data_IF_968646490680
#
_entry.id   IF_968646490680
#
_cell.length_a   1.000
_cell.length_b   1.000
_cell.length_c   1.000
_cell.angle_alpha   90.00
_cell.angle_beta   90.00
_cell.angle_gamma   90.00
#
_symmetry.space_group_name_H-M   'P 1'
#
loop_
_entity.id
_entity.type
_entity.pdbx_description
1 polymer ?
#
# COMPACT_ATOMS: atom_id res chain seq x y z
N UNK A 1 1.15 51.08 12.93
CA UNK A 1 0.13 49.77 12.47
C UNK A 1 0.59 48.66 12.82
N UNK A 2 1.50 47.64 12.84
CA UNK A 2 2.12 46.43 12.47
C UNK A 2 1.18 45.11 12.68
N UNK A 3 -0.20 45.59 13.36
CA UNK A 3 -1.16 44.37 13.58
C UNK A 3 -1.86 43.91 12.34
N UNK A 4 -1.70 44.66 11.18
CA UNK A 4 -2.50 44.21 9.84
C UNK A 4 -1.48 42.62 9.08
N UNK A 5 -0.45 43.10 9.16
CA UNK A 5 0.63 41.61 8.26
C UNK A 5 0.66 40.34 8.50
N UNK A 6 0.36 40.16 10.20
CA UNK A 6 0.49 38.73 10.44
C UNK A 6 -1.00 38.07 10.08
N UNK A 7 -2.17 38.52 10.04
CA UNK A 7 -3.43 38.40 9.95
C UNK A 7 -3.57 38.13 8.75
N UNK A 8 -3.29 38.86 7.73
CA UNK A 8 -3.35 38.66 6.48
C UNK A 8 -2.77 37.26 5.78
N UNK A 9 -0.48 36.91 6.19
CA UNK A 9 -0.16 36.31 6.04
C UNK A 9 -0.49 34.67 6.57
N UNK A 10 -1.84 34.88 7.66
CA UNK A 10 -2.52 33.38 8.26
C UNK A 10 -3.12 33.13 7.43
N UNK A 11 -3.61 33.99 7.12
CA UNK A 11 -5.36 33.70 5.86
C UNK A 11 -5.21 33.30 4.70
N UNK A 12 -3.42 33.89 4.09
CA UNK A 12 -2.87 32.93 3.40
C UNK A 12 -2.76 31.86 3.18
N UNK A 13 -1.92 32.09 4.10
CA UNK A 13 -1.05 30.54 4.52
C UNK A 13 -2.51 29.49 4.84
N UNK A 14 -3.92 29.78 5.27
CA UNK A 14 -4.88 28.71 5.28
C UNK A 14 -6.06 28.36 4.46
N UNK A 15 -5.80 29.73 3.92
CA UNK A 15 -5.85 29.61 1.86
C UNK A 15 -5.30 28.57 1.33
N UNK A 16 -3.96 28.75 1.05
CA UNK A 16 -2.90 28.01 0.72
C UNK A 16 -3.21 26.08 0.97
N UNK A 17 -3.47 26.01 2.23
CA UNK A 17 -3.57 24.86 2.97
C UNK A 17 -4.48 24.34 2.14
N UNK A 18 -6.19 24.92 2.34
CA UNK A 18 -7.17 24.97 1.75
C UNK A 18 -7.25 24.48 0.15
N UNK A 19 -6.15 24.71 -0.66
CA UNK A 19 -6.35 24.72 -1.99
C UNK A 19 -5.12 23.49 -2.18
N UNK A 20 -4.27 23.44 -1.44
CA UNK A 20 -3.63 22.49 -1.40
C UNK A 20 -4.27 20.56 -1.10
N UNK A 21 -5.63 21.14 -0.64
CA UNK A 21 -5.79 19.62 0.20
C UNK A 21 -6.76 18.96 -0.70
N UNK A 22 -7.27 19.67 -1.36
CA UNK A 22 -7.62 19.20 -2.73
C UNK A 22 -7.02 18.55 -4.04
N UNK A 23 -5.34 18.59 -4.01
CA UNK A 23 -4.73 18.82 -5.12
C UNK A 23 -4.31 17.32 -5.43
N UNK A 24 -4.85 16.23 -6.59
CA UNK A 24 -4.86 15.13 -6.59
C UNK A 24 -6.16 14.02 -6.41
N UNK A 25 -7.33 15.02 -5.67
CA UNK A 25 -8.53 14.06 -5.83
C UNK A 25 -9.61 14.59 -6.94
N UNK A 26 -9.47 13.93 -8.09
CA UNK A 26 -9.87 14.37 -9.65
C UNK A 26 -11.50 13.85 -9.37
N UNK A 27 -11.70 13.19 -8.36
CA UNK A 27 -12.63 12.56 -8.59
C UNK A 27 -13.56 13.31 -6.98
N UNK A 28 -15.11 13.72 -7.28
CA UNK A 28 -15.98 14.68 -6.32
C UNK A 28 -15.78 13.68 -5.47
N UNK A 29 -15.73 12.95 -4.65
CA UNK A 29 -15.76 11.98 -3.48
C UNK A 29 -14.96 12.44 -2.15
N UNK A 30 -16.18 12.49 -1.51
CA UNK A 30 -15.47 12.98 0.20
C UNK A 30 -14.39 11.81 0.23
N UNK A 31 -13.43 11.60 1.31
CA UNK A 31 -12.74 10.68 1.50
C UNK A 31 -13.61 9.42 2.36
N UNK A 32 -14.82 10.03 3.06
CA UNK A 32 -15.47 8.54 3.55
C UNK A 32 -16.05 7.87 2.26
N UNK A 33 -16.36 8.00 1.35
CA UNK A 33 -17.02 7.87 -0.43
C UNK A 33 -16.21 7.25 -0.34
N UNK A 34 -14.88 7.42 -0.90
CA UNK A 34 -13.47 6.91 -1.07
C UNK A 34 -13.34 5.46 -0.53
N UNK A 35 -13.35 5.73 0.63
CA UNK A 35 -13.26 4.36 1.24
C UNK A 35 -14.58 3.61 1.73
N UNK A 36 -15.91 4.07 1.48
CA UNK A 36 -17.08 2.86 0.92
C UNK A 36 -16.57 2.21 -0.24
N UNK A 37 -15.99 3.29 -1.41
CA UNK A 37 -16.07 2.67 -2.59
C UNK A 37 -14.55 1.21 -2.34
N UNK A 38 -13.90 1.84 -2.10
CA UNK A 38 -12.33 1.19 -1.89
C UNK A 38 -12.67 -0.09 -1.27
N UNK A 39 -13.31 -0.26 -0.48
CA UNK A 39 -14.19 -1.31 0.53
C UNK A 39 -14.81 -2.36 -0.23
N UNK A 40 -15.55 -1.72 -0.93
CA UNK A 40 -16.67 -2.51 -2.09
C UNK A 40 -15.84 -2.95 -3.20
N UNK A 41 -15.17 -1.97 -3.86
CA UNK A 41 -13.98 -2.80 -4.51
C UNK A 41 -13.00 -4.08 -3.84
N UNK A 42 -13.03 -4.13 -3.08
CA UNK A 42 -11.51 -4.85 -2.27
C UNK A 42 -12.84 -6.09 -2.29
N UNK A 43 -13.85 -6.28 -1.11
CA UNK A 43 -14.82 -7.05 -1.14
C UNK A 43 -15.30 -7.61 -2.41
N UNK A 44 -15.20 -7.59 -3.54
CA UNK A 44 -15.52 -7.54 -4.92
C UNK A 44 -14.25 -8.30 -5.36
N UNK A 45 -13.07 -7.79 -4.95
CA UNK A 45 -11.86 -8.70 -5.67
C UNK A 45 -11.57 -9.74 -4.68
N UNK A 46 -11.98 -9.77 -3.34
CA UNK A 46 -12.12 -10.81 -2.38
C UNK A 46 -12.85 -12.42 -3.03
N UNK A 47 -14.02 -11.44 -3.43
CA UNK A 47 -14.76 -12.79 -4.26
C UNK A 47 -14.97 -13.33 -5.42
N UNK A 48 -14.45 -12.67 -6.14
CA UNK A 48 -13.83 -13.08 -7.76
C UNK A 48 -12.00 -14.03 -6.97
N UNK A 49 -11.37 -13.80 -6.01
CA UNK A 49 -10.33 -14.46 -6.02
C UNK A 49 -10.64 -15.33 -5.59
N UNK A 50 -11.56 -15.72 -4.52
CA UNK A 50 -12.47 -17.19 -3.87
C UNK A 50 -12.78 -17.87 -4.35
N UNK A 51 -13.30 -17.16 -5.58
CA UNK A 51 -14.38 -18.29 -6.98
C UNK A 51 -13.31 -18.76 -7.56
N UNK A 52 -12.61 -17.96 -8.06
CA UNK A 52 -11.08 -17.88 -8.87
C UNK A 52 -10.46 -19.59 -8.19
N UNK A 53 -10.26 -19.51 -6.79
CA UNK A 53 -9.83 -20.67 -6.07
C UNK A 53 -10.57 -21.53 -6.04
N UNK A 54 -11.77 -21.40 -6.29
CA UNK A 54 -12.44 -22.40 -5.87
C UNK A 54 -12.79 -23.52 -7.09
N UNK A 55 -12.61 -22.95 -8.34
CA UNK A 55 -13.02 -23.39 -9.48
C UNK A 55 -11.57 -23.84 -10.03
N UNK A 56 -10.26 -22.91 -8.89
CA UNK A 56 -9.05 -23.94 -9.66
C UNK A 56 -8.91 -25.24 -8.52
N UNK A 57 -9.42 -25.01 -7.35
CA UNK A 57 -9.60 -26.21 -6.41
C UNK A 57 -9.99 -27.42 -7.22
N UNK A 58 -11.15 -27.25 -7.72
CA UNK A 58 -12.00 -27.83 -8.76
C UNK A 58 -11.38 -29.05 -9.37
N UNK A 59 -10.25 -28.43 -10.70
CA UNK A 59 -9.17 -29.02 -11.60
C UNK A 59 -8.58 -30.07 -10.68
N UNK A 60 -8.01 -30.92 -11.54
CA UNK A 60 -7.43 -31.88 -11.41
C UNK A 60 -6.08 -31.73 -11.42
N UNK A 61 -5.38 -30.72 -11.49
CA UNK A 61 -4.05 -29.98 -11.18
C UNK A 61 -4.18 -28.92 -9.91
N UNK A 62 -5.46 -28.67 -9.71
CA UNK A 62 -5.73 -27.49 -8.67
C UNK A 62 -4.65 -27.52 -7.45
N UNK A 63 -4.54 -28.55 -7.17
CA UNK A 63 -3.89 -28.24 -5.66
C UNK A 63 -2.38 -28.31 -5.44
N UNK A 64 -1.75 -28.54 -7.04
CA UNK A 64 -0.16 -28.47 -7.41
C UNK A 64 -0.06 -26.71 -7.61
N UNK A 65 -1.64 -26.29 -8.35
CA UNK A 65 -0.64 -24.82 -8.78
C UNK A 65 -1.14 -24.21 -7.37
N UNK A 66 -2.07 -24.11 -6.59
CA UNK A 66 -1.92 -23.38 -5.45
C UNK A 66 -0.51 -23.48 -4.34
N UNK A 67 -0.28 -25.03 -4.33
CA UNK A 67 0.81 -25.00 -3.87
C UNK A 67 2.26 -24.70 -4.30
N UNK A 68 2.17 -24.26 -5.79
CA UNK A 68 3.42 -23.44 -5.90
C UNK A 68 3.12 -22.39 -6.32
N UNK A 69 1.65 -21.44 -6.11
CA UNK A 69 1.30 -19.84 -6.42
C UNK A 69 1.61 -19.73 -4.70
N UNK A 70 1.51 -20.69 -3.62
CA UNK A 70 1.83 -20.48 -1.87
C UNK A 70 3.32 -20.25 -1.98
N UNK A 71 3.67 -21.55 -2.35
CA UNK A 71 5.69 -21.04 -2.55
C UNK A 71 6.68 -20.14 -2.84
N UNK A 72 5.68 -19.63 -3.83
CA UNK A 72 6.17 -17.95 -4.62
C UNK A 72 5.76 -17.08 -4.27
N UNK A 73 4.74 -17.04 -3.72
CA UNK A 73 4.72 -15.83 -2.74
C UNK A 73 5.10 -15.75 -1.31
N UNK A 74 5.45 -17.01 -0.83
CA UNK A 74 6.07 -17.20 0.76
C UNK A 74 7.90 -16.62 0.01
N UNK A 75 8.17 -17.49 -0.46
CA UNK A 75 9.63 -16.65 -1.45
C UNK A 75 9.48 -14.99 -1.63
N UNK A 76 8.47 -14.65 -2.06
CA UNK A 76 8.65 -13.40 -2.27
C UNK A 76 8.60 -12.29 -1.23
N UNK A 77 7.66 -12.91 -0.59
CA UNK A 77 7.44 -12.31 1.12
C UNK A 77 8.76 -12.32 2.21
N UNK A 78 9.78 -13.40 1.58
CA UNK A 78 11.21 -13.88 2.48
C UNK A 78 11.97 -12.82 1.93
N UNK A 79 11.64 -12.30 0.67
CA UNK A 79 12.88 -11.64 -0.08
C UNK A 79 12.49 -10.08 0.15
N UNK A 80 11.23 -9.61 0.05
CA UNK A 80 10.93 -8.45 1.01
C UNK A 80 10.95 -8.23 2.46
N UNK A 81 11.27 -9.17 3.54
CA UNK A 81 11.69 -8.43 4.34
C UNK A 81 13.43 -9.23 4.56
N UNK A 82 13.65 -9.46 3.62
CA UNK A 82 15.67 -9.40 3.73
C UNK A 82 15.35 -8.32 3.34
N UNK A 83 14.98 -7.73 1.92
CA UNK A 83 15.38 -6.26 1.83
C UNK A 83 14.72 -5.46 2.46
N UNK A 84 14.10 -5.33 3.02
CA UNK A 84 13.35 -4.66 4.40
C UNK A 84 14.49 -4.50 5.68
N UNK A 85 14.57 -5.18 5.88
CA UNK A 85 16.15 -5.54 7.16
C UNK A 85 17.37 -4.87 6.30
N UNK A 86 17.64 -5.12 5.18
CA UNK A 86 18.93 -4.91 4.60
C UNK A 86 18.64 -2.50 4.41
N UNK A 87 17.82 -2.40 4.15
CA UNK A 87 17.48 -1.46 3.95
C UNK A 87 17.58 -0.40 5.16
N UNK A 88 16.79 -1.06 6.09
CA UNK A 88 16.42 -0.53 7.53
C UNK A 88 17.68 -0.64 8.08
N UNK A 89 18.75 -1.40 8.11
CA UNK A 89 19.94 -1.80 8.64
C UNK A 89 21.06 -2.27 7.66
N UNK A 90 21.76 -0.95 7.29
CA UNK A 90 22.93 -1.03 6.21
C UNK A 90 24.25 -1.46 6.57
N UNK A 91 24.53 -1.12 7.71
CA UNK A 91 25.60 -1.62 8.77
C UNK A 91 25.76 -2.79 9.01
N UNK A 92 24.93 -3.62 9.31
CA UNK A 92 24.35 -4.95 9.85
C UNK A 92 24.30 -5.70 8.88
N UNK A 93 23.41 -5.58 7.51
CA UNK A 93 23.50 -6.62 6.41
C UNK A 93 25.07 -6.58 5.67
N UNK A 94 25.32 -5.43 5.58
CA UNK A 94 26.76 -5.23 5.50
C UNK A 94 27.77 -6.59 5.93
N UNK A 95 27.58 -6.33 7.19
CA UNK A 95 28.42 -7.18 8.04
C UNK A 95 28.46 -8.60 8.18
N UNK A 96 26.80 -8.68 8.21
CA UNK A 96 25.98 -10.34 7.41
C UNK A 96 26.51 -11.09 6.17
N UNK A 97 26.85 -9.93 5.36
CA UNK A 97 27.28 -10.38 4.07
C UNK A 97 28.63 -10.62 4.12
N UNK A 98 29.78 -10.48 5.19
CA UNK A 98 31.09 -9.94 5.14
C UNK A 98 31.41 -11.50 5.93
N UNK A 99 30.81 -11.84 7.03
CA UNK A 99 30.42 -12.85 7.91
C UNK A 99 30.25 -14.11 7.11
N UNK A 100 29.42 -14.32 6.02
CA UNK A 100 29.04 -15.26 5.48
C UNK A 100 28.45 -16.22 6.10
N UNK A 101 27.46 -15.43 6.83
CA UNK A 101 26.08 -16.14 7.09
C UNK A 101 24.69 -15.95 6.66
#
# INVERSE_FOLDING_TARGET
MARGLSREQSKEKNLKKQQNAAKGNTENLTPAQRAERDKAAMAAKKAAKDAAKAELAQSADGAAQLAAEEKRKAEQRARQKEGSFAAKNPLLAKQLKKTGK
#
